data_IF_831542769704
#
_entry.id   IF_831542769704
#
_cell.length_a   1.000
_cell.length_b   1.000
_cell.length_c   1.000
_cell.angle_alpha   90.00
_cell.angle_beta   90.00
_cell.angle_gamma   90.00
#
_symmetry.space_group_name_H-M   'P 1'
#
loop_
_entity.id
_entity.type
_entity.pdbx_description
1 polymer ?
#
# COMPACT_ATOMS: atom_id res chain seq x y z
N UNK A 1 -15.44 -18.46 -19.19
CA UNK A 1 -16.34 -19.01 -19.03
C UNK A 1 -17.55 -18.69 -18.82
N UNK A 2 -17.88 -17.51 -18.04
CA UNK A 2 -18.65 -16.76 -17.77
C UNK A 2 -19.07 -15.17 -17.67
N UNK A 3 -17.67 -14.50 -17.13
CA UNK A 3 -16.98 -13.05 -17.48
C UNK A 3 -17.06 -13.19 -19.14
N UNK A 4 -16.77 -13.65 -19.71
CA UNK A 4 -16.37 -13.89 -21.11
C UNK A 4 -17.27 -14.07 -22.71
N UNK A 5 -18.19 -13.89 -22.64
CA UNK A 5 -19.54 -14.89 -23.41
C UNK A 5 -20.70 -15.17 -22.85
N UNK A 6 -20.77 -16.05 -21.23
CA UNK A 6 -21.54 -16.66 -20.94
C UNK A 6 -23.28 -15.65 -20.85
N UNK A 7 -23.69 -16.65 -19.98
CA UNK A 7 -24.61 -15.67 -19.41
C UNK A 7 -24.65 -14.85 -18.30
N UNK A 8 -24.79 -13.33 -19.11
CA UNK A 8 -24.63 -11.87 -18.23
C UNK A 8 -25.01 -12.33 -16.54
N UNK A 9 -26.04 -12.90 -16.31
CA UNK A 9 -27.06 -12.91 -14.83
C UNK A 9 -25.91 -13.42 -14.26
N UNK A 10 -25.41 -14.68 -13.90
CA UNK A 10 -24.32 -15.56 -13.35
C UNK A 10 -22.62 -14.54 -13.74
N UNK A 11 -22.40 -13.71 -14.70
CA UNK A 11 -21.22 -13.23 -14.89
C UNK A 11 -21.28 -11.92 -14.50
N UNK A 12 -21.36 -11.13 -15.95
CA UNK A 12 -20.77 -9.57 -15.64
C UNK A 12 -21.75 -9.04 -14.46
N UNK A 13 -22.80 -9.51 -14.92
CA UNK A 13 -24.09 -8.81 -13.84
C UNK A 13 -24.30 -8.88 -12.62
N UNK A 14 -23.70 -10.01 -11.84
CA UNK A 14 -23.58 -10.39 -10.61
C UNK A 14 -22.39 -9.77 -10.04
N UNK A 15 -21.34 -9.63 -10.73
CA UNK A 15 -20.16 -8.66 -10.51
C UNK A 15 -20.28 -7.69 -10.00
N UNK A 16 -21.00 -7.14 -11.10
CA UNK A 16 -21.55 -5.26 -10.65
C UNK A 16 -22.67 -5.03 -9.42
N UNK A 17 -23.90 -6.29 -9.16
CA UNK A 17 -24.44 -6.34 -8.23
C UNK A 17 -23.40 -6.90 -7.18
N UNK A 18 -22.52 -7.47 -7.14
CA UNK A 18 -21.85 -7.69 -5.56
C UNK A 18 -21.19 -6.32 -5.55
N UNK A 19 -20.35 -5.39 -6.14
CA UNK A 19 -19.39 -4.72 -6.04
C UNK A 19 -20.13 -3.42 -5.45
N UNK A 20 -21.90 -2.95 -5.74
CA UNK A 20 -22.97 -2.23 -5.66
C UNK A 20 -23.21 -2.59 -4.28
N UNK A 21 -23.25 -3.67 -3.85
CA UNK A 21 -23.47 -4.15 -2.32
C UNK A 21 -22.40 -4.04 -1.71
N UNK A 22 -21.03 -4.75 -1.64
CA UNK A 22 -19.68 -3.53 -1.50
C UNK A 22 -19.91 -2.11 -0.94
N UNK A 23 -19.97 -1.11 -1.65
CA UNK A 23 -20.29 -0.16 -1.51
C UNK A 23 -20.82 0.56 -0.73
N UNK A 24 -22.38 -0.10 -1.10
CA UNK A 24 -23.54 0.12 -0.07
C UNK A 24 -23.26 -0.08 1.30
N UNK A 25 -22.92 -1.56 1.44
CA UNK A 25 -22.19 -2.15 2.79
C UNK A 25 -21.12 -1.38 3.94
N UNK A 26 -19.78 -1.58 2.84
CA UNK A 26 -18.69 -1.43 3.74
C UNK A 26 -18.10 0.16 3.69
N UNK A 27 -18.32 1.06 4.60
CA UNK A 27 -17.94 2.48 4.77
C UNK A 27 -16.55 2.59 4.26
N UNK A 28 -16.09 3.55 3.72
CA UNK A 28 -14.40 4.08 3.01
C UNK A 28 -13.77 4.00 4.58
N UNK A 29 -12.84 3.38 4.70
CA UNK A 29 -12.45 3.73 6.39
C UNK A 29 -11.31 5.34 6.35
N UNK A 30 -11.83 5.52 7.79
CA UNK A 30 -11.07 7.19 7.76
C UNK A 30 -9.82 6.79 7.25
N UNK A 31 -8.50 7.19 6.79
CA UNK A 31 -7.21 7.25 6.56
C UNK A 31 -6.37 8.36 7.70
N UNK A 32 -5.43 8.13 8.52
CA UNK A 32 -4.80 8.77 9.72
C UNK A 32 -3.44 9.56 9.09
N UNK A 33 -4.03 10.35 7.93
CA UNK A 33 -2.76 11.20 7.16
C UNK A 33 -1.69 11.80 7.64
N UNK A 34 -2.43 12.50 8.42
CA UNK A 34 -1.71 13.79 9.50
C UNK A 34 -1.01 13.36 10.36
N UNK A 35 -0.72 12.47 10.64
CA UNK A 35 -0.16 11.26 11.42
C UNK A 35 1.10 11.36 11.64
N UNK A 36 2.37 10.92 12.65
CA UNK A 36 3.81 11.15 12.04
C UNK A 36 3.48 9.76 11.08
N UNK A 37 4.74 9.29 10.46
CA UNK A 37 4.67 8.14 9.29
C UNK A 37 5.04 6.82 10.54
N UNK A 38 4.11 5.67 10.14
CA UNK A 38 4.28 4.77 10.69
C UNK A 38 4.41 3.20 9.66
N UNK A 39 5.24 2.77 9.68
CA UNK A 39 4.77 1.60 8.34
C UNK A 39 5.56 0.63 9.48
N UNK A 40 4.48 -0.73 8.99
CA UNK A 40 5.30 -1.91 9.99
C UNK A 40 6.32 -2.29 9.04
N UNK A 41 7.14 -3.49 9.17
CA UNK A 41 8.01 -3.84 7.92
C UNK A 41 6.99 -5.21 8.04
N UNK A 42 6.66 -5.82 6.81
CA UNK A 42 6.28 -7.22 6.49
C UNK A 42 7.53 -8.00 6.13
N UNK A 43 8.12 -7.43 4.85
CA UNK A 43 9.29 -8.61 4.15
C UNK A 43 10.38 -7.21 3.87
N UNK A 44 11.62 -7.56 3.57
CA UNK A 44 12.89 -6.52 3.21
C UNK A 44 13.45 -7.68 1.83
N UNK A 45 13.92 -6.70 1.40
CA UNK A 45 14.49 -7.37 -0.40
C UNK A 45 15.90 -6.36 -0.23
N UNK A 46 16.75 -7.14 -0.90
CA UNK A 46 18.37 -6.41 -1.48
C UNK A 46 18.15 -6.66 -2.81
N UNK A 47 18.03 -5.32 -3.50
CA UNK A 47 18.01 -4.92 -4.97
C UNK A 47 19.46 -4.24 -5.47
N UNK A 48 20.12 -5.45 -6.33
CA UNK A 48 21.71 -4.72 -6.58
C UNK A 48 21.52 -3.64 -7.61
N UNK A 49 22.12 -2.60 -6.94
CA UNK A 49 22.17 -1.00 -6.93
C UNK A 49 21.48 -0.11 -7.17
N UNK A 50 20.05 -0.96 -6.26
CA UNK A 50 19.31 0.05 -5.90
C UNK A 50 19.25 0.21 -4.31
N UNK A 51 19.47 -0.77 -3.63
CA UNK A 51 19.64 -0.65 -2.33
C UNK A 51 18.30 -1.86 -1.09
N UNK A 52 18.13 -1.93 -0.20
CA UNK A 52 17.33 -2.54 0.83
C UNK A 52 16.31 -1.71 0.35
N UNK A 53 15.30 -2.67 0.39
CA UNK A 53 13.69 -2.49 -0.51
C UNK A 53 12.70 -2.89 0.83
N UNK A 54 11.67 -2.00 1.75
CA UNK A 54 11.20 -3.00 2.84
C UNK A 54 9.41 -2.33 2.39
N UNK A 55 8.91 -3.96 2.35
CA UNK A 55 7.58 -3.57 2.35
C UNK A 55 6.37 -3.98 3.32
N UNK A 56 5.62 -3.44 3.53
CA UNK A 56 4.50 -2.89 4.34
C UNK A 56 3.11 -1.81 3.84
N UNK A 57 2.38 -2.37 4.83
CA UNK A 57 1.06 -1.78 5.58
C UNK A 57 1.66 -0.23 5.36
N UNK A 58 1.35 0.57 5.31
CA UNK A 58 1.37 2.06 6.05
C UNK A 58 0.16 2.46 6.75
N UNK A 59 0.51 1.89 8.25
CA UNK A 59 -0.59 2.34 9.72
C UNK A 59 -1.10 3.40 9.49
N UNK A 60 -0.13 4.42 9.66
CA UNK A 60 -0.16 6.05 9.52
C UNK A 60 0.46 7.08 9.56
N UNK A 61 -0.21 8.11 8.86
CA UNK A 61 0.63 9.37 7.86
C UNK A 61 0.91 8.88 6.91
N UNK A 62 1.92 10.01 6.19
CA UNK A 62 2.19 10.00 4.64
C UNK A 62 4.20 9.94 5.05
N UNK A 63 4.94 9.24 4.08
CA UNK A 63 6.00 9.33 3.73
C UNK A 63 6.53 9.86 2.02
N UNK A 64 7.46 11.25 2.08
CA UNK A 64 7.96 11.32 0.17
C UNK A 64 9.02 11.03 0.33
N UNK A 65 9.13 10.64 -1.19
CA UNK A 65 10.36 10.05 -1.52
C UNK A 65 11.31 11.54 -0.65
N UNK A 66 12.94 11.36 -0.55
CA UNK A 66 13.53 11.99 -0.21
C UNK A 66 13.39 12.69 1.12
N UNK A 67 12.46 12.29 2.46
CA UNK A 67 12.18 12.48 3.68
C UNK A 67 12.86 11.32 4.52
N UNK A 68 13.38 12.29 5.74
CA UNK A 68 14.27 11.45 6.79
C UNK A 68 13.56 10.02 7.63
N UNK A 69 13.37 9.29 7.92
CA UNK A 69 12.89 8.20 8.13
C UNK A 69 13.89 7.56 9.42
N UNK A 70 13.39 6.95 10.50
CA UNK A 70 13.94 6.07 11.22
C UNK A 70 13.26 4.61 11.12
N UNK A 71 14.58 3.80 11.32
CA UNK A 71 14.26 2.21 11.56
C UNK A 71 14.47 1.81 13.16
N UNK A 72 13.24 1.44 13.51
CA UNK A 72 13.10 1.27 15.03
C UNK A 72 12.49 -0.58 15.31
N UNK A 73 13.44 -0.75 16.11
CA UNK A 73 13.39 -2.09 16.68
C UNK A 73 13.98 -2.94 16.71
N UNK A 74 14.39 -3.99 17.40
CA UNK A 74 15.30 -5.09 16.97
C UNK A 74 16.34 -4.49 17.74
N UNK A 75 17.21 -3.88 17.43
CA UNK A 75 18.08 -3.12 17.30
C UNK A 75 18.52 -1.62 17.61
N UNK A 76 19.42 -0.95 17.90
CA UNK A 76 19.47 0.73 18.03
C UNK A 76 18.36 1.59 16.83
N UNK A 77 18.33 2.29 17.08
CA UNK A 77 17.65 2.94 15.93
C UNK A 77 18.32 3.59 15.06
N UNK A 78 18.13 3.55 13.92
CA UNK A 78 18.87 4.13 12.60
C UNK A 78 18.42 5.33 12.07
N UNK A 79 18.81 5.94 11.35
CA UNK A 79 18.29 7.29 10.65
C UNK A 79 18.69 6.71 9.33
N UNK A 80 17.82 7.28 8.57
CA UNK A 80 18.47 6.79 6.96
C UNK A 80 17.05 7.73 6.34
N UNK A 81 17.38 7.82 4.75
CA UNK A 81 16.26 8.56 3.53
C UNK A 81 15.51 7.90 3.02
N UNK A 82 14.42 8.16 2.96
CA UNK A 82 13.35 7.71 1.69
C UNK A 82 13.64 8.01 0.39
N UNK A 83 14.35 6.80 -0.08
CA UNK A 83 15.00 7.23 -1.81
C UNK A 83 14.21 6.90 -2.59
N UNK A 84 13.03 6.35 -2.19
CA UNK A 84 11.88 6.09 -3.53
C UNK A 84 10.50 5.56 -2.83
N UNK A 85 9.30 5.36 -3.03
CA UNK A 85 7.88 4.67 -2.76
C UNK A 85 8.00 4.12 -4.06
N UNK A 86 7.23 2.64 -3.94
CA UNK A 86 6.69 2.05 -5.19
C UNK A 86 5.43 1.53 -4.81
N UNK A 87 4.69 1.44 -5.72
CA UNK A 87 3.38 0.51 -5.35
C UNK A 87 2.93 -0.29 -6.45
N UNK A 88 2.80 -1.75 -6.84
CA UNK A 88 2.36 -2.43 -8.12
C UNK A 88 3.53 -1.73 -9.61
N UNK A 89 4.76 -1.98 -8.86
CA UNK A 89 5.71 -1.60 -10.16
C UNK A 89 5.22 -0.75 -10.78
N UNK A 90 4.94 0.92 -9.93
CA UNK A 90 5.24 2.18 -10.09
C UNK A 90 5.59 3.05 -9.15
N UNK A 91 6.27 3.82 -9.53
CA UNK A 91 7.29 4.47 -8.79
C UNK A 91 6.14 5.97 -8.36
N UNK A 92 6.42 6.07 -7.11
CA UNK A 92 5.08 7.21 -6.65
C UNK A 92 5.67 8.31 -5.66
N UNK A 93 5.64 9.47 -5.70
CA UNK A 93 6.08 10.74 -5.47
C UNK A 93 5.76 10.31 -3.54
N UNK A 94 4.98 9.52 -3.24
CA UNK A 94 4.22 9.31 -1.45
C UNK A 94 3.73 7.98 -1.41
N UNK A 95 4.01 7.86 -0.30
CA UNK A 95 3.02 6.66 0.12
C UNK A 95 2.09 6.93 1.57
N UNK A 96 0.78 6.96 1.37
CA UNK A 96 -0.42 7.54 2.78
C UNK A 96 -0.40 5.91 3.45
N UNK A 97 -0.84 6.20 4.65
CA UNK A 97 -2.27 5.27 5.24
C UNK A 97 -2.95 4.70 4.57
N UNK A 98 -2.70 3.68 5.12
CA UNK A 98 -3.64 2.19 3.98
C UNK A 98 -3.12 1.69 2.73
N UNK A 99 -1.71 2.36 2.32
CA UNK A 99 -1.45 2.09 1.42
C UNK A 99 -0.70 0.42 1.67
N UNK A 100 0.05 -0.20 0.24
CA UNK A 100 0.87 -1.40 0.02
C UNK A 100 2.05 -1.01 -0.46
N UNK A 101 3.28 -0.64 0.03
CA UNK A 101 4.36 -0.16 -0.59
C UNK A 101 5.48 -1.15 -0.47
N UNK A 102 6.56 -0.58 -1.28
CA UNK A 102 7.89 -0.70 -0.98
C UNK A 102 8.69 0.02 -1.32
#
# INVERSE_FOLDING_TARGET
>A
AAATGGDTKLGRDAIYELMEAVEASIPTPVRETDKTFLMPVEDTFSISGRGTVVTGRIEQGKLKTGEDLEVVGLVATQKTICTGVEMFKKSMDFGQAGDNVG
#
